data_IF_234611874867
#
_entry.id   IF_234611874867
#
_cell.length_a   1.000
_cell.length_b   1.000
_cell.length_c   1.000
_cell.angle_alpha   90.00
_cell.angle_beta   90.00
_cell.angle_gamma   90.00
#
_symmetry.space_group_name_H-M   'P 1'
#
loop_
_entity.id
_entity.type
_entity.pdbx_description
1 polymer ?
#
# COMPACT_ATOMS: atom_id res chain seq x y z
N UNK A 1 7.68 -29.42 13.41
CA UNK A 1 7.39 -28.47 12.84
C UNK A 1 6.15 -27.74 13.35
N UNK A 2 6.20 -26.67 13.91
CA UNK A 2 4.65 -26.09 14.74
C UNK A 2 4.09 -25.35 13.81
N UNK A 3 3.89 -25.62 12.49
CA UNK A 3 2.48 -24.63 12.01
C UNK A 3 1.92 -23.69 12.90
N UNK A 4 2.69 -22.49 12.88
CA UNK A 4 1.94 -21.44 13.36
C UNK A 4 0.64 -21.09 13.08
N UNK A 5 -0.52 -20.15 13.43
CA UNK A 5 -2.09 -19.64 13.21
C UNK A 5 -1.43 -19.59 11.84
N UNK A 6 -2.54 -20.10 10.76
CA UNK A 6 -2.58 -19.20 9.30
C UNK A 6 -2.77 -17.88 8.92
N UNK A 7 -1.84 -17.24 8.31
CA UNK A 7 -1.54 -15.75 8.23
C UNK A 7 -3.07 -15.67 7.73
N UNK A 8 -3.43 -14.49 8.69
CA UNK A 8 -4.75 -13.45 8.54
C UNK A 8 -5.01 -12.59 7.43
N UNK A 9 -5.82 -12.37 7.04
CA UNK A 9 -6.04 -10.94 6.31
C UNK A 9 -6.17 -9.71 6.98
N UNK A 10 -4.94 -8.59 7.14
CA UNK A 10 -5.28 -7.88 7.64
C UNK A 10 -4.87 -6.18 7.24
N UNK A 11 -5.99 -5.34 7.61
CA UNK A 11 -5.75 -4.13 6.69
C UNK A 11 -4.38 -3.30 7.19
N UNK A 12 -3.48 -2.21 7.10
CA UNK A 12 -2.89 -1.69 7.47
C UNK A 12 -3.41 -0.71 8.87
N UNK A 13 -4.43 -0.18 9.11
CA UNK A 13 -4.52 -0.12 10.26
C UNK A 13 -4.43 -0.98 11.19
N UNK A 14 -4.58 -1.89 11.31
CA UNK A 14 -4.84 -2.98 12.48
C UNK A 14 -3.37 -3.47 12.53
N UNK A 15 -2.34 -3.59 11.42
CA UNK A 15 -0.51 -3.61 11.25
C UNK A 15 0.15 -2.39 12.46
N UNK A 16 -0.63 -0.91 12.23
CA UNK A 16 0.16 0.23 13.12
C UNK A 16 -0.34 -0.29 14.27
N UNK A 17 -1.18 -0.87 14.63
CA UNK A 17 -2.03 -0.97 15.67
C UNK A 17 -1.61 -1.98 16.62
N UNK A 18 -0.80 -3.35 15.77
CA UNK A 18 -0.05 -4.04 16.78
C UNK A 18 1.38 -3.70 17.07
N UNK A 19 1.93 -2.74 15.75
CA UNK A 19 3.20 -2.32 15.60
C UNK A 19 3.31 -1.69 17.01
N UNK A 20 2.34 -0.85 17.00
CA UNK A 20 2.80 0.15 18.31
C UNK A 20 2.52 -0.53 19.66
N UNK A 21 1.48 -1.77 19.65
CA UNK A 21 1.59 -2.40 20.70
C UNK A 21 2.71 -2.88 21.10
N UNK A 22 3.44 -3.85 20.13
CA UNK A 22 4.77 -4.52 20.15
C UNK A 22 6.41 -3.28 20.52
N UNK A 23 5.81 -2.14 20.16
CA UNK A 23 6.68 -0.91 20.39
C UNK A 23 6.57 -0.57 21.31
N UNK A 24 4.99 -0.65 22.16
CA UNK A 24 5.15 -0.11 23.27
C UNK A 24 5.35 -0.86 24.66
N UNK A 25 5.46 -2.34 24.42
CA UNK A 25 5.79 -3.20 25.05
C UNK A 25 7.86 -3.15 25.46
N UNK A 26 8.00 -3.14 24.26
CA UNK A 26 9.73 -2.74 24.43
C UNK A 26 10.09 -1.74 24.70
N UNK A 27 9.25 -1.17 25.32
CA UNK A 27 9.29 0.72 25.93
C UNK A 27 8.76 0.58 27.60
N UNK A 28 8.23 -0.47 27.64
CA UNK A 28 7.52 -1.06 28.88
C UNK A 28 9.42 -1.43 30.06
N UNK A 29 9.39 -0.18 30.89
CA UNK A 29 10.03 -0.65 32.06
C UNK A 29 10.02 -1.80 32.93
N UNK A 30 10.94 -2.87 32.12
CA UNK A 30 10.49 -4.46 33.14
C UNK A 30 12.13 -5.23 33.01
N UNK A 31 12.53 -6.13 34.09
CA UNK A 31 13.32 -6.57 34.61
C UNK A 31 13.19 -7.98 33.54
N UNK A 32 13.44 -8.24 32.68
CA UNK A 32 13.36 -8.85 31.63
C UNK A 32 14.87 -9.76 30.94
N UNK A 33 15.61 -8.68 31.26
CA UNK A 33 17.42 -9.20 30.27
C UNK A 33 17.47 -8.22 29.48
N UNK A 34 18.50 -8.39 28.22
CA UNK A 34 18.97 -7.84 27.29
C UNK A 34 17.60 -7.94 26.05
N UNK A 35 17.16 -7.20 25.49
CA UNK A 35 16.07 -6.89 24.41
C UNK A 35 16.80 -6.70 23.06
N UNK A 36 16.32 -7.47 21.78
CA UNK A 36 16.52 -7.39 20.40
C UNK A 36 15.12 -6.70 20.31
N UNK A 37 15.34 -5.82 19.58
CA UNK A 37 14.38 -5.66 18.49
C UNK A 37 14.94 -5.44 17.00
N UNK A 38 14.04 -5.76 16.25
CA UNK A 38 14.10 -6.02 14.95
C UNK A 38 12.78 -5.34 14.08
N UNK A 39 13.27 -4.41 13.14
CA UNK A 39 12.15 -3.97 12.29
C UNK A 39 12.59 -3.58 11.17
N UNK A 40 11.62 -3.98 10.14
CA UNK A 40 11.69 -4.11 8.42
C UNK A 40 10.55 -2.78 8.35
N UNK A 41 11.33 -1.54 7.63
CA UNK A 41 9.82 -0.76 6.81
C UNK A 41 10.24 -0.91 5.27
N UNK A 42 9.16 -1.06 4.83
CA UNK A 42 9.06 -0.68 3.49
C UNK A 42 9.46 0.46 2.61
N UNK A 43 9.40 1.68 2.89
CA UNK A 43 10.01 3.01 2.71
C UNK A 43 10.08 4.34 4.14
N UNK A 44 10.83 4.72 3.57
CA UNK A 44 11.77 5.47 4.40
C UNK A 44 10.92 6.94 4.96
N UNK A 45 9.46 7.14 4.07
CA UNK A 45 8.80 7.95 5.20
C UNK A 45 8.01 7.76 6.30
N UNK A 46 7.86 6.31 6.61
CA UNK A 46 7.12 5.14 7.39
C UNK A 46 7.89 5.38 8.63
N UNK A 47 9.34 4.84 8.32
CA UNK A 47 10.34 4.94 9.31
C UNK A 47 10.55 6.77 10.03
N UNK A 48 10.27 7.81 9.21
CA UNK A 48 10.89 9.02 9.68
C UNK A 48 10.21 9.54 10.58
N UNK A 49 8.56 8.70 10.50
CA UNK A 49 7.93 9.14 11.73
C UNK A 49 8.29 8.45 13.06
N UNK A 50 8.33 7.54 12.85
CA UNK A 50 8.47 6.57 14.01
C UNK A 50 10.39 6.60 14.63
N UNK A 51 11.17 7.51 14.03
CA UNK A 51 12.91 7.74 14.52
C UNK A 51 13.02 7.76 15.69
N UNK A 52 12.09 8.85 15.96
CA UNK A 52 12.22 9.06 17.63
C UNK A 52 11.92 7.82 18.64
N UNK A 53 11.01 7.07 18.02
CA UNK A 53 10.44 6.26 18.73
C UNK A 53 11.49 5.00 18.93
N UNK A 54 11.97 4.70 17.89
CA UNK A 54 13.33 3.75 17.76
C UNK A 54 14.47 4.14 18.27
N UNK A 55 14.76 5.58 18.12
CA UNK A 55 15.66 5.55 18.98
C UNK A 55 15.84 5.67 20.77
N UNK A 56 14.25 5.70 21.35
CA UNK A 56 14.45 5.31 22.86
C UNK A 56 14.20 4.13 22.93
N UNK A 57 14.17 2.82 21.81
CA UNK A 57 14.00 1.56 22.09
C UNK A 57 15.29 1.76 22.41
N UNK A 58 16.20 1.87 21.13
CA UNK A 58 17.43 1.56 21.25
C UNK A 58 18.34 1.92 22.19
N UNK A 59 18.14 3.25 22.96
CA UNK A 59 18.58 3.64 24.10
C UNK A 59 18.42 2.65 25.60
N UNK A 60 17.35 1.73 25.29
CA UNK A 60 17.44 0.69 26.20
C UNK A 60 17.32 -1.33 25.80
N UNK A 61 17.44 -1.00 24.17
CA UNK A 61 17.89 -2.31 24.39
C UNK A 61 19.39 -2.93 23.85
N UNK A 62 19.33 -3.63 24.12
CA UNK A 62 20.90 -4.83 23.97
C UNK A 62 21.63 -4.37 22.28
N UNK A 63 19.94 -4.03 21.31
CA UNK A 63 20.01 -4.49 20.02
C UNK A 63 19.21 -4.23 19.08
N UNK A 64 18.71 -3.02 18.35
CA UNK A 64 18.20 -2.66 17.16
C UNK A 64 18.11 -2.85 16.08
N UNK A 65 17.77 -3.49 15.38
CA UNK A 65 17.81 -3.52 13.76
C UNK A 65 16.45 -2.85 13.00
N UNK A 66 16.81 -1.94 12.03
CA UNK A 66 16.19 -1.03 11.25
C UNK A 66 16.38 -1.45 9.61
N UNK A 67 15.90 -2.62 9.02
CA UNK A 67 15.92 -2.40 7.58
C UNK A 67 14.86 -1.37 7.00
N UNK A 68 15.31 -1.13 5.92
CA UNK A 68 14.98 -0.11 4.81
C UNK A 68 14.98 -0.40 4.03
N UNK A 69 14.31 -0.13 3.05
CA UNK A 69 13.83 -0.75 1.29
C UNK A 69 14.65 0.49 0.33
N UNK A 70 15.55 0.73 -0.41
CA UNK A 70 15.51 1.14 -1.37
C UNK A 70 16.54 2.33 -0.92
N UNK A 71 16.97 2.96 0.17
CA UNK A 71 17.50 4.39 0.71
C UNK A 71 18.22 3.48 1.52
N UNK A 72 19.60 3.80 1.38
CA UNK A 72 20.84 4.24 2.87
C UNK A 72 20.00 4.81 4.01
N UNK A 73 20.02 4.18 4.82
CA UNK A 73 19.14 4.56 6.23
C UNK A 73 19.84 5.46 6.57
N UNK A 74 18.96 6.96 7.48
CA UNK A 74 19.74 7.99 8.42
C UNK A 74 20.50 7.49 9.19
N UNK A 75 21.58 7.88 9.93
CA UNK A 75 22.52 7.64 11.16
C UNK A 75 21.14 7.62 11.86
N UNK A 76 21.75 6.29 12.75
CA UNK A 76 20.71 5.93 13.83
C UNK A 76 21.92 5.82 15.20
N UNK A 77 20.94 6.24 16.15
CA UNK A 77 21.97 6.41 18.19
C UNK A 77 22.76 5.07 17.52
N UNK A 78 23.37 5.63 18.84
CA UNK A 78 24.43 4.09 19.17
C UNK A 78 22.81 2.76 20.35
N UNK A 79 23.41 1.02 19.43
CA UNK A 79 22.63 0.54 20.04
C UNK A 79 21.73 0.41 18.70
N UNK A 80 21.25 0.93 18.20
CA UNK A 80 20.80 0.82 16.71
C UNK A 80 21.92 0.79 15.57
N UNK A 81 21.78 -0.55 14.55
CA UNK A 81 21.81 -0.94 13.11
C UNK A 81 21.13 -0.93 12.45
N UNK A 82 21.07 0.02 11.61
CA UNK A 82 20.58 0.51 9.48
C UNK A 82 20.87 -1.17 8.95
N UNK A 83 20.03 -1.44 8.31
CA UNK A 83 20.03 -2.54 7.48
C UNK A 83 19.37 -1.69 5.94
N UNK A 84 19.91 -1.65 4.83
CA UNK A 84 18.98 -1.50 3.39
C UNK A 84 18.91 -2.67 2.78
N UNK A 85 17.70 -2.90 2.41
CA UNK A 85 17.26 -4.26 1.69
C UNK A 85 17.23 -3.47 -0.04
N UNK A 86 16.74 -4.67 -0.61
CA UNK A 86 16.47 -4.19 -2.05
C UNK A 86 14.85 -4.39 -2.37
N UNK A 87 14.88 -3.52 -3.50
CA UNK A 87 13.04 -2.95 -3.20
C UNK A 87 12.72 -4.48 -4.18
N UNK A 88 13.46 -5.12 -4.95
CA UNK A 88 12.75 -6.84 -5.46
C UNK A 88 13.29 -7.60 -4.53
N UNK A 89 13.43 -7.87 -3.34
CA UNK A 89 14.11 -9.15 -2.18
C UNK A 89 12.74 -9.43 -1.92
N UNK A 90 12.26 -10.30 -1.26
CA UNK A 90 11.57 -10.94 -0.42
C UNK A 90 10.44 -9.72 1.29
N UNK A 91 11.60 -9.50 1.51
CA UNK A 91 12.06 -9.07 2.47
C UNK A 91 11.67 -7.17 2.52
N UNK A 92 11.74 -6.88 1.11
CA UNK A 92 11.16 -5.53 0.50
C UNK A 92 9.45 -5.45 1.08
N UNK A 93 8.89 -6.66 0.62
CA UNK A 93 7.71 -6.95 1.02
C UNK A 93 6.94 -6.83 2.01
N UNK A 94 8.05 -7.54 3.08
CA UNK A 94 7.73 -7.66 4.91
C UNK A 94 7.48 -6.55 5.74
N UNK A 95 6.41 -6.24 6.35
CA UNK A 95 6.42 -5.42 7.45
C UNK A 95 6.92 -6.29 8.61
N UNK A 96 7.59 -6.45 9.05
CA UNK A 96 8.51 -7.34 10.41
C UNK A 96 8.77 -6.04 11.71
N UNK A 97 7.73 -6.39 12.56
CA UNK A 97 8.45 -5.46 14.14
C UNK A 97 8.77 -7.01 15.41
N UNK A 98 9.80 -7.52 15.46
CA UNK A 98 9.58 -7.93 16.37
C UNK A 98 10.57 -7.57 17.91
N UNK A 99 10.07 -7.90 19.04
CA UNK A 99 10.73 -7.84 19.89
C UNK A 99 10.71 -9.34 20.62
N UNK A 100 12.03 -9.19 21.45
CA UNK A 100 12.95 -10.16 22.53
C UNK A 100 13.58 -10.29 23.14
N UNK A 101 12.79 -10.53 24.84
CA UNK A 101 14.15 -10.93 25.98
C UNK A 101 13.48 -11.97 26.72
N UNK A 102 14.75 -12.68 27.01
CA UNK A 102 14.40 -13.85 28.32
C UNK A 102 13.34 -13.90 28.89
N UNK A 103 11.89 -13.11 28.86
CA UNK A 103 10.80 -13.29 29.84
C UNK A 103 9.88 -12.68 28.70
N UNK A 104 10.08 -11.88 27.68
CA UNK A 104 8.69 -11.13 27.23
C UNK A 104 9.01 -11.79 25.34
N UNK A 105 8.35 -11.78 24.65
CA UNK A 105 8.42 -11.51 23.42
C UNK A 105 6.69 -10.82 22.42
N UNK A 106 7.10 -10.57 21.20
CA UNK A 106 6.32 -10.19 20.65
C UNK A 106 6.81 -10.32 19.17
N UNK A 107 5.75 -10.45 18.15
CA UNK A 107 5.84 -10.59 16.82
C UNK A 107 4.98 -9.86 15.99
N UNK A 108 4.99 -9.29 15.12
CA UNK A 108 4.31 -9.09 13.69
C UNK A 108 5.05 -9.45 12.46
N UNK A 109 4.55 -9.90 11.76
CA UNK A 109 5.38 -10.68 10.21
C UNK A 109 3.96 -10.14 8.99
N UNK A 110 4.21 -9.67 8.50
CA UNK A 110 2.93 -8.88 7.38
C UNK A 110 3.35 -8.98 5.88
N UNK A 111 2.87 -9.54 4.91
CA UNK A 111 3.15 -9.45 3.84
C UNK A 111 2.46 -8.53 3.18
N UNK A 112 2.69 -7.74 2.04
CA UNK A 112 1.64 -7.02 1.04
C UNK A 112 1.14 -8.16 0.27
N UNK A 113 -0.54 -7.56 0.26
CA UNK A 113 -1.12 -8.40 -0.63
C UNK A 113 -0.64 -8.10 -2.19
N UNK A 114 -0.60 -6.53 -2.48
CA UNK A 114 -0.76 -5.74 -4.20
C UNK A 114 -2.32 -5.64 -3.82
N UNK A 115 -2.95 -6.04 -3.12
CA UNK A 115 -4.30 -5.66 -3.25
C UNK A 115 -5.35 -4.53 -2.20
N UNK A 116 -6.44 -4.23 -3.03
CA UNK A 116 -7.17 -2.67 -1.91
C UNK A 116 -8.21 -2.91 -1.96
N UNK A 117 -8.62 -2.79 -1.14
CA UNK A 117 -10.45 -2.51 -0.95
C UNK A 117 -11.09 -0.90 -0.67
N UNK A 118 -12.25 -0.72 -0.90
CA UNK A 118 -12.33 0.76 -0.42
C UNK A 118 -12.36 1.33 0.82
N UNK A 119 -11.72 2.24 0.76
CA UNK A 119 -11.51 3.18 1.92
C UNK A 119 -11.21 4.83 1.67
N UNK A 120 -11.24 5.73 2.72
CA UNK A 120 -10.77 6.68 2.14
C UNK A 120 -9.73 7.17 2.14
N UNK A 121 -8.47 6.12 1.89
CA UNK A 121 -7.41 6.59 1.13
C UNK A 121 -6.90 5.25 0.46
N UNK A 122 -6.19 5.35 -0.83
CA UNK A 122 -5.31 3.97 -1.35
C UNK A 122 -4.47 3.38 -0.28
N UNK A 123 -3.95 4.35 0.48
CA UNK A 123 -2.82 3.45 1.78
C UNK A 123 -3.75 1.91 2.96
N UNK A 124 -4.91 3.46 3.38
CA UNK A 124 -5.38 2.60 4.51
C UNK A 124 -6.41 1.04 3.80
N UNK A 125 -7.11 1.34 2.01
CA UNK A 125 -7.21 0.17 1.92
C UNK A 125 -6.10 -1.36 1.31
N UNK A 126 -5.22 -1.02 1.86
CA UNK A 126 -4.15 -2.02 1.48
C UNK A 126 -4.29 -3.36 2.16
N UNK A 127 -4.58 -4.33 1.90
CA UNK A 127 -4.41 -5.63 2.12
C UNK A 127 -3.43 -6.67 2.40
N UNK A 128 -3.37 -7.38 3.51
CA UNK A 128 -1.55 -7.85 3.85
C UNK A 128 -1.78 -9.39 4.69
N UNK A 129 -1.52 -10.65 4.20
CA UNK A 129 -1.28 -11.75 4.84
C UNK A 129 -0.30 -11.50 5.83
N UNK A 130 -0.58 -11.92 7.47
CA UNK A 130 0.46 -11.78 8.20
C UNK A 130 -0.26 -12.63 9.61
N UNK A 131 0.76 -12.78 10.40
CA UNK A 131 0.50 -13.08 11.63
C UNK A 131 1.35 -12.12 12.85
N UNK A 132 0.51 -12.15 14.03
CA UNK A 132 1.35 -11.45 14.98
C UNK A 132 1.06 -12.08 16.24
N UNK A 133 1.72 -12.07 17.28
CA UNK A 133 1.87 -12.85 18.48
C UNK A 133 2.39 -12.27 19.76
N UNK A 134 1.98 -12.55 21.05
CA UNK A 134 2.77 -12.12 22.46
C UNK A 134 2.98 -12.56 22.99
N UNK A 135 3.89 -13.75 22.51
CA UNK A 135 4.63 -15.56 22.83
C UNK A 135 5.85 -14.91 22.21
N UNK A 136 7.01 -15.77 23.42
CA UNK A 136 8.53 -15.81 23.25
C UNK A 136 8.84 -17.06 22.75
N UNK A 137 7.96 -18.00 22.44
CA UNK A 137 8.86 -19.13 21.64
C UNK A 137 8.55 -18.42 19.93
N UNK A 138 7.12 -18.07 19.53
CA UNK A 138 7.14 -17.31 18.25
C UNK A 138 7.84 -16.00 17.83
N UNK A 139 8.19 -15.06 18.68
CA UNK A 139 9.11 -14.27 18.48
C UNK A 139 10.71 -14.95 18.39
N UNK A 140 10.86 -15.70 18.98
CA UNK A 140 12.16 -16.32 18.92
C UNK A 140 12.90 -16.55 17.64
N UNK A 141 11.62 -17.70 16.82
CA UNK A 141 11.70 -18.33 15.43
C UNK A 141 11.59 -16.86 14.79
N UNK A 142 11.01 -16.03 14.70
CA UNK A 142 11.18 -14.70 13.98
C UNK A 142 12.22 -14.04 14.31
N UNK A 143 13.09 -13.73 15.33
CA UNK A 143 14.43 -13.25 15.58
C UNK A 143 15.56 -14.19 14.80
N UNK A 144 15.48 -15.42 14.86
CA UNK A 144 16.49 -16.72 14.10
C UNK A 144 16.23 -16.26 13.17
N UNK A 145 15.35 -16.76 12.11
CA UNK A 145 15.08 -16.34 10.98
C UNK A 145 15.50 -15.06 10.66
N UNK A 146 14.64 -13.77 10.86
CA UNK A 146 15.41 -12.42 10.71
C UNK A 146 16.61 -12.08 10.54
N UNK A 147 17.59 -12.94 11.53
CA UNK A 147 18.71 -12.84 11.75
C UNK A 147 19.72 -13.57 10.27
N UNK A 148 18.73 -14.97 10.34
CA UNK A 148 19.69 -15.74 9.23
C UNK A 148 19.58 -15.16 7.21
N UNK A 149 17.92 -14.44 7.54
CA UNK A 149 18.38 -13.85 6.33
C UNK A 149 18.94 -12.60 6.23
N UNK A 150 18.81 -11.56 7.32
CA UNK A 150 19.62 -10.58 7.63
C UNK A 150 21.14 -10.66 7.24
N UNK A 151 22.02 -11.85 7.99
CA UNK A 151 22.91 -12.35 7.63
C UNK A 151 24.05 -11.80 7.82
N UNK A 152 25.37 -11.24 6.78
CA UNK A 152 26.28 -10.55 7.21
C UNK A 152 26.13 -8.91 6.56
N UNK A 153 24.51 -8.38 6.24
CA UNK A 153 24.12 -7.19 6.36
C UNK A 153 24.17 -6.84 7.62
N UNK A 154 24.39 -7.46 9.16
CA UNK A 154 24.35 -6.63 9.99
C UNK A 154 25.47 -6.99 10.72
N UNK A 155 26.29 -5.88 11.07
CA UNK A 155 27.50 -5.78 11.22
C UNK A 155 28.17 -6.65 12.95
N UNK A 156 29.54 -7.22 13.38
CA UNK A 156 29.51 -8.16 14.00
C UNK A 156 29.17 -8.19 15.41
N UNK A 157 28.88 -6.93 15.84
CA UNK A 157 28.68 -6.16 17.23
C UNK A 157 26.76 -6.66 17.22
N UNK A 158 26.29 -6.49 16.31
CA UNK A 158 24.77 -6.57 16.17
C UNK A 158 24.53 -8.05 16.22
N UNK A 159 25.42 -8.53 15.68
CA UNK A 159 25.16 -10.30 15.63
C UNK A 159 25.41 -10.99 16.94
N UNK A 160 26.47 -10.19 17.47
CA UNK A 160 26.85 -10.96 18.70
C UNK A 160 25.47 -10.37 19.92
N UNK A 161 25.20 -9.26 20.10
CA UNK A 161 24.40 -8.95 20.72
C UNK A 161 23.19 -9.76 20.57
N UNK A 162 22.43 -10.00 19.60
CA UNK A 162 21.47 -11.12 19.11
C UNK A 162 21.84 -12.03 19.28
N UNK A 163 23.07 -13.04 19.49
CA UNK A 163 23.46 -14.36 19.65
C UNK A 163 23.33 -14.37 21.24
N UNK A 164 23.26 -13.51 21.97
CA UNK A 164 23.73 -13.18 23.66
C UNK A 164 21.94 -13.73 24.11
N UNK A 165 21.26 -12.59 23.33
CA UNK A 165 19.69 -12.69 23.87
C UNK A 165 19.30 -14.30 23.03
N UNK A 166 19.32 -14.83 21.91
CA UNK A 166 19.02 -15.82 21.78
C UNK A 166 19.38 -17.09 22.63
N UNK A 167 20.23 -16.90 23.00
CA UNK A 167 21.39 -18.12 23.75
C UNK A 167 20.16 -18.10 25.51
N UNK A 168 19.97 -16.59 26.07
CA UNK A 168 19.60 -17.02 27.09
C UNK A 168 18.03 -16.89 27.26
N UNK A 169 17.50 -16.71 25.73
CA UNK A 169 16.21 -17.08 25.86
C UNK A 169 15.80 -18.82 25.36
N UNK A 170 17.10 -19.73 25.18
CA UNK A 170 16.58 -20.67 25.11
C UNK A 170 16.82 -21.74 26.00
N UNK A 171 17.33 -21.12 27.05
CA UNK A 171 17.86 -21.51 28.24
C UNK A 171 16.38 -21.27 29.45
N UNK A 172 15.40 -20.49 28.59
CA UNK A 172 14.05 -20.80 29.32
C UNK A 172 12.91 -21.29 28.78
N UNK A 173 12.27 -21.96 29.30
CA UNK A 173 10.68 -22.36 28.98
C UNK A 173 9.52 -21.71 28.20
N UNK A 174 8.82 -21.20 27.64
CA UNK A 174 8.03 -20.70 27.68
C UNK A 174 6.69 -21.02 28.18
N UNK A 175 6.17 -19.71 28.91
CA UNK A 175 4.62 -20.08 30.39
C UNK A 175 3.72 -19.92 29.28
N UNK A 176 3.06 -21.40 30.04
CA UNK A 176 1.71 -21.07 30.20
C UNK A 176 0.75 -19.94 29.74
N UNK A 177 1.27 -18.87 30.91
CA UNK A 177 0.68 -17.10 30.91
C UNK A 177 0.54 -16.37 29.54
N UNK A 178 1.80 -16.88 28.60
CA UNK A 178 2.18 -16.01 27.34
C UNK A 178 0.98 -16.69 26.63
N UNK A 179 0.71 -17.76 26.06
CA UNK A 179 -0.83 -18.00 25.46
C UNK A 179 -2.18 -17.83 26.22
N UNK A 180 -2.52 -17.71 27.57
CA UNK A 180 -3.28 -16.77 27.75
C UNK A 180 -3.66 -15.43 27.65
N UNK A 181 -2.24 -14.76 28.21
CA UNK A 181 -2.68 -13.19 27.46
C UNK A 181 -2.46 -13.30 25.86
N UNK A 182 -1.96 -14.01 25.40
CA UNK A 182 -2.23 -13.65 23.60
C UNK A 182 -3.55 -13.98 23.52
N UNK A 183 -4.54 -14.96 23.61
CA UNK A 183 -5.48 -15.07 23.91
C UNK A 183 -6.46 -14.11 23.97
N UNK A 184 -6.13 -13.26 25.27
CA UNK A 184 -7.08 -11.97 25.59
C UNK A 184 -6.76 -11.16 24.63
N UNK A 185 -5.88 -10.54 24.20
CA UNK A 185 -5.14 -10.09 23.58
C UNK A 185 -6.13 -10.04 21.73
N UNK A 186 -5.98 -11.67 21.71
CA UNK A 186 -6.56 -11.55 20.46
C UNK A 186 -8.32 -11.17 20.47
N UNK A 187 -8.60 -11.66 21.54
CA UNK A 187 -10.32 -11.39 21.80
C UNK A 187 -10.45 -9.95 21.75
N UNK A 188 -10.12 -8.86 22.28
CA UNK A 188 -9.88 -7.84 22.18
C UNK A 188 -9.68 -6.85 21.03
N UNK A 189 -8.37 -7.58 20.43
CA UNK A 189 -8.31 -7.02 18.77
C UNK A 189 -9.58 -7.15 18.50
N UNK A 190 -10.19 -8.41 18.16
CA UNK A 190 -11.28 -8.81 17.22
C UNK A 190 -12.58 -8.33 17.69
N UNK A 191 -12.32 -7.41 18.85
CA UNK A 191 -13.95 -6.74 19.37
C UNK A 191 -13.58 -5.21 18.67
N UNK A 192 -11.99 -4.98 19.02
CA UNK A 192 -11.89 -3.46 18.66
C UNK A 192 -12.03 -2.98 17.16
N UNK A 193 -11.62 -4.19 16.24
CA UNK A 193 -11.88 -4.34 14.76
C UNK A 193 -12.94 -4.41 14.47
N UNK A 194 -14.06 -5.31 15.14
CA UNK A 194 -15.66 -5.33 14.74
C UNK A 194 -16.39 -3.80 15.42
N UNK A 195 -15.90 -3.63 16.55
CA UNK A 195 -16.64 -2.66 16.25
C UNK A 195 -16.05 -0.89 15.74
N UNK A 196 -14.60 -1.10 15.42
CA UNK A 196 -15.13 -0.39 14.37
C UNK A 196 -15.26 -0.53 12.86
N UNK A 197 -15.36 -1.72 12.32
CA UNK A 197 -16.36 -1.80 10.92
C UNK A 197 -17.74 -1.69 11.03
N UNK A 198 -18.46 -1.14 12.33
CA UNK A 198 -19.84 -1.57 12.73
C UNK A 198 -19.87 -0.09 12.90
N UNK A 199 -19.27 0.84 12.89
CA UNK A 199 -18.89 2.25 13.73
C UNK A 199 -19.59 2.85 12.43
N UNK A 200 -20.80 3.36 12.52
CA UNK A 200 -21.83 4.49 11.65
C UNK A 200 -21.42 5.54 11.43
N UNK A 201 -20.56 5.94 10.22
CA UNK A 201 -20.58 7.27 10.12
C UNK A 201 -19.07 7.46 9.20
N UNK A 202 -18.54 6.20 8.82
CA UNK A 202 -17.37 6.26 7.96
C UNK A 202 -16.99 5.56 6.90
N UNK A 203 -17.96 5.25 6.59
CA UNK A 203 -18.12 4.82 4.68
C UNK A 203 -18.65 6.39 4.64
N UNK A 204 -18.01 6.76 3.58
CA UNK A 204 -18.20 8.48 3.11
C UNK A 204 -19.53 8.29 2.40
N UNK A 205 -20.50 9.27 2.66
CA UNK A 205 -21.45 9.46 2.09
C UNK A 205 -21.42 9.73 0.88
N UNK A 206 -22.10 9.02 -0.32
CA UNK A 206 -22.38 8.70 -1.20
C UNK A 206 -22.44 10.44 -2.02
N UNK A 207 -21.39 11.20 -2.24
CA UNK A 207 -21.60 12.41 -3.10
C UNK A 207 -22.17 11.61 -4.26
N UNK A 208 -23.50 12.91 -4.43
CA UNK A 208 -24.29 12.99 -5.80
C UNK A 208 -23.49 12.88 -6.95
N UNK A 209 -22.64 11.48 -7.34
CA UNK A 209 -22.33 11.69 -8.81
C UNK A 209 -22.06 9.61 -8.85
N UNK A 210 -21.80 9.47 -10.15
CA UNK A 210 -21.55 8.07 -10.03
C UNK A 210 -20.64 7.30 -9.92
N UNK A 211 -20.84 6.15 -9.20
CA UNK A 211 -19.98 5.89 -8.41
C UNK A 211 -18.52 5.46 -9.01
N UNK A 212 -17.57 6.35 -8.76
CA UNK A 212 -16.57 6.44 -9.68
C UNK A 212 -15.92 7.65 -9.78
N UNK A 213 -16.66 8.73 -9.73
CA UNK A 213 -16.42 9.69 -10.53
C UNK A 213 -16.16 10.73 -9.06
N UNK A 214 -14.84 11.85 -9.25
CA UNK A 214 -14.48 12.51 -7.62
C UNK A 214 -13.55 13.60 -8.67
N UNK A 215 -13.85 14.70 -7.74
CA UNK A 215 -13.12 15.96 -7.97
C UNK A 215 -11.55 15.77 -7.44
N UNK A 216 -10.99 16.29 -8.17
CA UNK A 216 -9.76 16.59 -8.44
C UNK A 216 -8.69 16.50 -6.91
N UNK A 217 -9.08 17.64 -6.43
CA UNK A 217 -8.70 16.99 -4.34
C UNK A 217 -9.04 16.16 -4.04
N UNK A 218 -10.31 15.64 -4.27
CA UNK A 218 -10.17 14.24 -3.20
C UNK A 218 -9.45 12.71 -4.00
N UNK A 219 -9.63 13.21 -5.56
CA UNK A 219 -8.13 11.89 -6.14
C UNK A 219 -6.75 12.21 -5.77
N UNK A 220 -6.54 13.34 -5.50
CA UNK A 220 -5.26 13.71 -4.42
C UNK A 220 -5.03 13.22 -3.00
N UNK A 221 -6.29 13.36 -2.36
CA UNK A 221 -6.29 12.66 -0.94
C UNK A 221 -6.44 11.18 -1.20
N UNK A 222 -7.29 10.58 -1.70
CA UNK A 222 -7.56 8.94 -1.65
C UNK A 222 -5.79 8.79 -2.23
N UNK A 223 -5.27 9.00 -3.39
CA UNK A 223 -4.33 8.92 -3.68
C UNK A 223 -2.91 8.87 -3.00
N UNK A 224 -2.63 10.13 -2.63
CA UNK A 224 -1.69 10.48 -1.81
C UNK A 224 -0.84 11.47 -2.45
N UNK A 225 -1.01 11.76 -3.96
CA UNK A 225 -0.17 12.41 -4.68
C UNK A 225 0.64 13.79 -4.16
N UNK A 226 0.21 14.00 -2.81
CA UNK A 226 1.21 15.11 -1.79
C UNK A 226 2.35 14.29 -1.31
N UNK A 227 2.44 13.40 -1.14
CA UNK A 227 3.84 13.00 -1.29
C UNK A 227 3.64 11.61 0.39
N UNK A 228 2.12 11.57 1.28
CA UNK A 228 2.01 10.74 2.04
C UNK A 228 1.15 9.46 2.38
N UNK A 229 0.27 9.31 1.15
CA UNK A 229 0.10 8.11 0.71
C UNK A 229 0.23 7.52 -0.43
N UNK A 230 0.20 6.48 -1.51
CA UNK A 230 -0.04 5.00 -1.17
C UNK A 230 1.12 4.22 -1.56
N UNK A 231 1.59 3.59 -1.26
CA UNK A 231 2.32 2.30 -1.26
C UNK A 231 3.10 2.34 -2.71
N UNK A 232 4.74 2.11 -2.70
CA UNK A 232 5.41 2.02 -4.11
C UNK A 232 5.55 0.60 -3.91
N UNK A 233 5.00 -0.05 -3.37
CA UNK A 233 4.53 -1.45 -3.51
C UNK A 233 3.61 -1.99 -4.11
N UNK A 234 2.33 -1.36 -4.24
CA UNK A 234 1.03 -1.36 -4.72
C UNK A 234 1.00 -0.86 -6.49
N UNK A 235 1.22 -1.60 -7.52
CA UNK A 235 0.76 -1.55 -8.58
C UNK A 235 -0.85 -0.69 -8.84
N UNK A 236 -0.85 0.71 -9.39
CA UNK A 236 -1.69 1.09 -9.84
C UNK A 236 -2.08 1.28 -11.58
N UNK A 237 -2.91 1.28 -11.87
CA UNK A 237 -3.07 1.12 -13.15
C UNK A 237 -3.61 2.71 -13.40
N UNK A 238 -3.16 3.24 -14.21
CA UNK A 238 -3.17 4.52 -14.71
C UNK A 238 -4.33 4.34 -15.98
N UNK A 239 -5.28 5.02 -16.84
CA UNK A 239 -6.09 4.89 -18.31
C UNK A 239 -6.55 6.51 -18.40
N UNK A 240 -5.16 7.38 -19.34
CA UNK A 240 -6.04 8.61 -19.44
C UNK A 240 -6.47 8.22 -20.49
N UNK A 241 -7.93 8.97 -20.54
CA UNK A 241 -9.01 8.67 -21.89
C UNK A 241 -9.32 10.05 -22.29
N UNK A 242 -9.70 10.65 -23.47
CA UNK A 242 -10.01 11.69 -24.16
C UNK A 242 -11.21 11.00 -25.20
N UNK A 243 -12.07 11.99 -24.79
CA UNK A 243 -13.44 11.50 -25.88
C UNK A 243 -13.46 12.69 -26.47
N UNK A 244 -13.15 12.98 -27.42
CA UNK A 244 -14.01 13.90 -28.54
C UNK A 244 -14.94 13.88 -29.77
N UNK A 245 -14.90 14.44 -30.74
CA UNK A 245 -15.20 13.98 -31.84
C UNK A 245 -14.21 13.57 -32.70
N UNK A 246 -14.78 12.70 -33.88
CA UNK A 246 -14.30 12.53 -35.09
C UNK A 246 -13.46 13.66 -35.83
N UNK A 247 -12.97 13.88 -36.73
CA UNK A 247 -12.12 14.89 -37.54
C UNK A 247 -13.56 15.15 -38.19
N UNK A 248 -13.76 16.17 -38.90
CA UNK A 248 -15.05 16.47 -39.57
C UNK A 248 -16.09 16.66 -39.12
N UNK A 249 -16.30 16.22 -37.94
CA UNK A 249 -17.67 16.37 -37.39
C UNK A 249 -18.45 17.79 -37.61
N UNK A 250 -19.67 17.96 -37.93
CA UNK A 250 -20.38 18.85 -37.60
C UNK A 250 -20.70 19.81 -36.10
N UNK A 251 -20.25 20.77 -36.20
CA UNK A 251 -20.89 21.60 -34.60
C UNK A 251 -21.77 21.68 -34.05
N UNK A 252 -22.03 21.01 -32.71
CA UNK A 252 -22.73 20.94 -31.75
C UNK A 252 -23.50 22.24 -31.73
N UNK A 253 -24.97 21.61 -31.94
CA UNK A 253 -26.09 22.67 -31.46
C UNK A 253 -26.62 22.90 -29.69
N UNK A 254 -26.12 23.93 -29.17
CA UNK A 254 -26.99 23.90 -27.43
C UNK A 254 -26.49 23.73 -26.76
N UNK A 255 -26.50 24.38 -25.13
CA UNK A 255 -26.04 23.82 -24.26
C UNK A 255 -26.43 22.73 -23.18
N UNK A 256 -27.88 22.66 -23.87
CA UNK A 256 -28.38 21.53 -22.96
C UNK A 256 -27.92 20.20 -23.34
N UNK A 257 -27.96 19.91 -24.52
CA UNK A 257 -27.35 18.67 -25.05
C UNK A 257 -26.14 18.35 -24.68
N UNK A 258 -25.15 19.06 -24.93
CA UNK A 258 -23.88 19.18 -24.23
C UNK A 258 -23.83 18.69 -22.64
N UNK A 259 -24.54 18.49 -21.74
CA UNK A 259 -24.46 18.39 -20.61
C UNK A 259 -24.97 17.09 -20.26
N UNK A 260 -25.89 16.49 -21.27
CA UNK A 260 -26.42 15.28 -20.86
C UNK A 260 -25.41 14.43 -21.46
N UNK A 261 -24.94 14.99 -23.03
CA UNK A 261 -23.90 13.74 -23.58
C UNK A 261 -22.78 13.71 -22.41
N UNK A 262 -22.21 14.58 -21.88
CA UNK A 262 -20.98 14.56 -21.02
C UNK A 262 -21.61 13.92 -19.86
N UNK A 263 -23.04 13.59 -19.10
CA UNK A 263 -23.03 12.75 -17.95
C UNK A 263 -23.50 11.62 -18.83
N UNK A 264 -23.55 11.18 -19.96
CA UNK A 264 -24.06 9.71 -20.70
C UNK A 264 -22.35 9.42 -20.92
N UNK A 265 -21.23 10.09 -21.27
CA UNK A 265 -20.11 9.36 -21.33
C UNK A 265 -19.40 9.05 -20.15
N UNK A 266 -19.95 10.33 -19.07
CA UNK A 266 -19.41 9.67 -17.56
C UNK A 266 -19.86 8.37 -17.12
N UNK A 267 -20.92 7.99 -17.14
CA UNK A 267 -21.19 7.23 -17.20
C UNK A 267 -21.32 5.85 -17.42
N UNK A 268 -20.64 5.76 -19.30
CA UNK A 268 -20.00 4.73 -19.90
C UNK A 268 -18.90 4.66 -19.35
N UNK A 269 -17.66 5.54 -19.36
CA UNK A 269 -16.48 5.70 -18.52
C UNK A 269 -16.90 5.00 -16.86
N UNK A 270 -17.33 5.44 -16.37
CA UNK A 270 -17.74 4.63 -14.88
C UNK A 270 -18.31 2.96 -14.78
N UNK A 271 -19.10 2.57 -15.67
CA UNK A 271 -19.79 1.42 -16.12
C UNK A 271 -18.62 0.42 -15.65
N UNK A 272 -17.25 0.28 -16.32
CA UNK A 272 -16.36 -0.64 -15.74
C UNK A 272 -16.11 -0.71 -14.95
N UNK A 273 -15.84 0.53 -13.69
CA UNK A 273 -15.35 0.72 -12.55
C UNK A 273 -15.39 -0.37 -11.76
N UNK A 274 -14.37 -1.28 -10.97
CA UNK A 274 -14.88 -1.27 -9.65
C UNK A 274 -14.93 -0.59 -8.24
N UNK A 275 -15.85 -0.73 -6.86
CA UNK A 275 -15.71 -0.21 -6.09
C UNK A 275 -14.65 0.50 -5.48
N UNK A 276 -13.13 0.17 -5.91
CA UNK A 276 -12.18 0.58 -4.98
C UNK A 276 -11.41 1.19 -6.17
N UNK A 277 -11.92 1.63 -7.40
CA UNK A 277 -11.20 2.41 -8.40
C UNK A 277 -12.45 3.58 -9.10
N UNK A 278 -11.36 4.50 -9.30
CA UNK A 278 -11.98 6.33 -9.28
C UNK A 278 -11.38 6.66 -10.76
N UNK A 279 -12.46 7.28 -11.02
CA UNK A 279 -12.43 8.54 -12.13
C UNK A 279 -12.18 9.77 -11.68
N UNK A 280 -11.41 10.82 -12.55
CA UNK A 280 -11.77 12.53 -12.59
C UNK A 280 -11.81 13.04 -13.43
N UNK A 281 -12.28 13.60 -13.83
CA UNK A 281 -12.54 14.38 -15.38
C UNK A 281 -11.18 15.70 -14.83
N UNK A 282 -10.89 15.92 -16.04
CA UNK A 282 -9.46 16.94 -16.05
C UNK A 282 -9.45 17.96 -17.13
N UNK A 283 -10.19 17.61 -17.93
CA UNK A 283 -10.70 18.66 -18.90
C UNK A 283 -12.24 18.87 -19.22
N UNK A 284 -12.63 19.20 -20.14
CA UNK A 284 -14.24 18.67 -20.74
C UNK A 284 -14.38 17.73 -21.64
N UNK A 285 -13.03 17.28 -21.93
CA UNK A 285 -12.63 15.95 -23.00
C UNK A 285 -11.85 14.79 -22.27
N UNK A 286 -11.37 15.37 -21.22
CA UNK A 286 -9.86 14.67 -20.77
C UNK A 286 -10.34 13.92 -19.30
N UNK A 287 -10.53 12.68 -19.10
CA UNK A 287 -10.76 12.34 -18.14
C UNK A 287 -9.38 10.90 -17.91
N UNK A 288 -8.80 10.89 -16.70
CA UNK A 288 -8.27 9.80 -15.76
C UNK A 288 -8.78 8.53 -15.30
N UNK A 289 -8.79 7.68 -15.15
CA UNK A 289 -9.08 5.99 -14.69
C UNK A 289 -7.79 5.90 -13.76
N UNK A 290 -8.09 5.38 -12.10
CA UNK A 290 -6.87 5.32 -11.42
C UNK A 290 -7.61 4.06 -11.08
N UNK A 291 -6.72 2.78 -10.87
CA UNK A 291 -7.20 1.51 -10.76
C UNK A 291 -6.04 0.70 -9.89
N UNK A 292 -6.62 0.64 -8.73
CA UNK A 292 -4.89 0.14 -7.98
C UNK A 292 -5.71 -1.59 -8.18
N UNK A 293 -4.31 -2.28 -7.35
CA UNK A 293 -4.10 -3.56 -8.10
C UNK A 293 -4.70 -4.51 -9.14
N UNK A 294 -4.17 -3.82 -10.23
CA UNK A 294 -4.78 -4.39 -11.67
C UNK A 294 -3.05 -4.55 -12.46
N UNK A 295 -3.03 -5.50 -13.02
CA UNK A 295 -2.18 -5.67 -13.80
C UNK A 295 -1.90 -5.05 -15.51
N UNK A 296 -1.17 -5.51 -16.11
CA UNK A 296 -1.48 -4.44 -17.72
C UNK A 296 -1.97 -5.12 -18.63
N UNK A 297 -2.52 -6.08 -18.47
CA UNK A 297 -3.48 -7.21 -19.09
C UNK A 297 -5.15 -6.59 -18.72
N UNK A 298 -5.20 -6.70 -17.42
CA UNK A 298 -6.13 -6.43 -16.83
C UNK A 298 -6.66 -4.67 -17.31
N UNK A 299 -5.63 -3.70 -17.03
CA UNK A 299 -5.72 -2.52 -17.55
C UNK A 299 -6.11 -2.06 -18.85
N UNK A 300 -5.70 -3.29 -19.58
CA UNK A 300 -6.50 -2.62 -21.38
C UNK A 300 -7.02 -3.72 -21.46
N UNK A 301 -7.96 -4.70 -20.91
CA UNK A 301 -9.06 -4.84 -20.95
C UNK A 301 -10.15 -4.13 -20.16
N UNK A 302 -10.01 -3.62 -19.23
CA UNK A 302 -10.64 -1.90 -18.90
C UNK A 302 -11.03 -0.93 -19.76
N UNK A 303 -9.78 -0.87 -20.08
CA UNK A 303 -9.73 0.00 -21.50
C UNK A 303 -10.07 -0.16 -22.58
N UNK A 304 -10.48 -1.44 -23.24
CA UNK A 304 -11.44 -1.73 -23.96
C UNK A 304 -12.93 -1.86 -23.70
N UNK A 305 -13.23 -2.39 -22.87
CA UNK A 305 -14.24 -2.07 -22.08
C UNK A 305 -15.02 -0.64 -22.05
N UNK A 306 -14.38 0.42 -21.94
CA UNK A 306 -14.22 1.71 -21.58
C UNK A 306 -14.83 2.20 -23.24
N UNK A 307 -14.05 1.59 -24.56
CA UNK A 307 -14.39 2.01 -25.67
C UNK A 307 -15.59 1.76 -25.87
N UNK A 308 -15.90 0.15 -25.61
CA UNK A 308 -17.56 -0.36 -26.16
C UNK A 308 -18.60 0.32 -25.47
N UNK A 309 -18.16 1.04 -24.05
CA UNK A 309 -19.37 1.27 -23.26
C UNK A 309 -19.71 2.76 -24.46
N UNK A 310 -18.44 3.87 -24.69
CA UNK A 310 -18.66 4.77 -25.24
C UNK A 310 -19.20 4.57 -26.63
N UNK A 311 -18.67 3.85 -27.77
CA UNK A 311 -19.21 3.63 -28.93
C UNK A 311 -20.54 2.79 -28.64
N UNK A 312 -21.40 2.33 -27.52
CA UNK A 312 -22.86 1.97 -27.38
C UNK A 312 -23.22 3.18 -27.07
N UNK A 313 -23.08 4.21 -26.79
CA UNK A 313 -23.95 5.75 -27.13
C UNK A 313 -24.81 6.10 -28.12
N UNK A 314 -23.92 5.32 -29.30
CA UNK A 314 -24.94 5.90 -30.33
C UNK A 314 -25.57 5.32 -30.61
N UNK A 315 -26.09 4.64 -29.82
CA UNK A 315 -27.61 3.73 -29.88
C UNK A 315 -28.41 5.17 -29.34
N UNK A 316 -28.19 5.90 -28.61
CA UNK A 316 -28.83 6.87 -27.53
C UNK A 316 -28.58 8.46 -27.96
N UNK A 317 -27.70 8.38 -28.84
CA UNK A 317 -27.04 9.87 -29.31
C UNK A 317 -26.89 9.70 -31.00
N UNK A 318 -27.76 9.49 -31.80
CA UNK A 318 -27.65 8.62 -32.87
C UNK A 318 -26.97 10.01 -33.75
N UNK A 319 -26.90 11.43 -33.05
CA UNK A 319 -26.72 12.31 -34.36
C UNK A 319 -25.55 12.98 -33.57
N UNK A 320 -24.10 11.83 -32.28
CA UNK A 320 -23.30 12.30 -31.95
C UNK A 320 -22.73 11.35 -32.34
N UNK A 321 -21.28 11.48 -32.88
CA UNK A 321 -20.16 10.52 -33.37
C UNK A 321 -19.12 11.23 -31.55
N UNK A 322 -18.72 9.67 -31.16
CA UNK A 322 -17.54 10.19 -30.17
C UNK A 322 -16.24 8.95 -30.78
N UNK A 323 -15.52 9.95 -30.50
CA UNK A 323 -14.25 9.51 -31.04
C UNK A 323 -13.17 9.12 -29.78
N UNK A 324 -12.78 8.11 -29.28
CA UNK A 324 -11.97 7.44 -28.38
C UNK A 324 -10.62 7.28 -28.30
N UNK A 325 -9.75 7.96 -27.09
CA UNK A 325 -8.35 7.19 -27.08
C UNK A 325 -7.66 7.27 -26.11
N UNK A 326 -7.15 6.26 -25.44
CA UNK A 326 -6.83 5.93 -24.41
C UNK A 326 -5.22 6.01 -24.75
N UNK A 327 -4.45 6.17 -23.25
CA UNK A 327 -3.23 5.74 -23.05
C UNK A 327 -2.95 5.43 -21.45
N UNK A 328 -2.64 3.89 -21.55
CA UNK A 328 -2.66 2.66 -20.24
C UNK A 328 -1.08 2.80 -19.44
N UNK A 329 -1.35 2.59 -18.59
CA UNK A 329 -0.02 2.39 -17.98
C UNK A 329 -0.16 1.46 -16.55
N UNK A 330 0.61 1.04 -16.36
CA UNK A 330 0.88 0.47 -14.90
C UNK A 330 2.22 0.60 -13.96
N UNK A 331 2.32 1.17 -12.72
CA UNK A 331 2.91 1.65 -12.11
C UNK A 331 2.74 1.49 -10.39
N UNK A 332 4.21 1.04 -9.76
CA UNK A 332 4.19 1.79 -8.74
C UNK A 332 5.14 2.47 -8.12
N UNK A 333 5.65 3.32 -9.37
CA UNK A 333 5.91 4.94 -8.99
C UNK A 333 5.03 5.77 -8.47
N UNK A 334 5.52 6.49 -7.43
CA UNK A 334 5.13 7.48 -6.72
C UNK A 334 5.85 9.24 -6.56
N UNK A 335 5.39 10.58 -7.02
CA UNK A 335 4.20 10.44 -6.95
C UNK A 335 3.77 9.79 -8.87
N UNK A 336 2.33 9.50 -8.91
CA UNK A 336 1.59 9.00 -10.07
C UNK A 336 1.85 9.64 -11.25
N UNK A 337 2.43 9.07 -12.72
CA UNK A 337 2.67 9.45 -14.14
C UNK A 337 1.42 10.10 -14.42
N UNK A 338 0.60 10.80 -13.55
CA UNK A 338 -0.61 11.36 -14.63
C UNK A 338 -0.14 12.09 -16.10
N UNK A 339 0.95 12.92 -15.63
CA UNK A 339 1.65 13.87 -17.02
C UNK A 339 1.99 13.55 -18.20
N UNK A 340 2.88 12.05 -17.89
CA UNK A 340 3.23 11.07 -19.06
C UNK A 340 1.69 10.17 -19.75
N UNK A 341 1.02 10.23 -18.72
CA UNK A 341 -0.54 9.30 -19.36
C UNK A 341 -1.30 10.35 -20.30
N UNK A 342 -0.78 11.57 -19.65
CA UNK A 342 -1.53 12.54 -20.60
C UNK A 342 -1.41 12.99 -21.95
N UNK A 343 0.08 13.45 -21.70
CA UNK A 343 0.94 13.42 -23.27
C UNK A 343 0.70 12.04 -24.13
N UNK A 344 0.59 11.12 -23.18
CA UNK A 344 0.52 9.90 -24.25
C UNK A 344 -0.74 9.85 -25.19
N UNK A 345 -2.05 10.17 -24.18
CA UNK A 345 -3.59 10.00 -24.40
C UNK A 345 -3.59 11.63 -25.58
N UNK A 346 -3.10 12.58 -25.34
CA UNK A 346 -2.94 13.54 -26.62
C UNK A 346 -2.28 13.19 -27.82
N UNK A 347 -1.46 12.35 -27.76
CA UNK A 347 -0.54 11.91 -28.71
C UNK A 347 -1.31 11.09 -29.26
N UNK A 348 -2.13 9.95 -28.80
CA UNK A 348 -3.04 9.04 -29.38
C UNK A 348 -3.96 9.53 -29.96
N UNK A 349 -4.62 10.51 -29.59
CA UNK A 349 -5.44 11.14 -30.07
C UNK A 349 -5.01 11.80 -31.58
N UNK A 350 -3.57 12.65 -31.85
CA UNK A 350 -3.39 12.78 -32.80
C UNK A 350 -3.04 12.24 -34.00
N UNK A 351 -2.34 10.94 -33.56
CA UNK A 351 -1.69 9.78 -34.56
C UNK A 351 -3.43 9.04 -34.64
N UNK A 352 -4.77 9.43 -34.11
CA UNK A 352 -5.75 8.15 -34.57
C UNK A 352 -5.54 7.05 -34.18
N UNK A 353 -4.50 6.77 -32.75
CA UNK A 353 -4.23 5.70 -32.22
C UNK A 353 -5.38 5.21 -31.39
N UNK A 354 -6.44 4.13 -30.97
CA UNK A 354 -6.97 3.93 -29.72
C UNK A 354 -6.82 3.35 -28.81
N UNK A 355 -5.80 3.13 -28.32
CA UNK A 355 -5.29 2.68 -27.22
C UNK A 355 -3.79 3.03 -27.57
N UNK A 356 -2.97 3.49 -26.64
CA UNK A 356 -1.59 3.94 -26.77
C UNK A 356 -1.09 3.09 -25.13
N UNK A 357 -0.12 2.57 -24.96
CA UNK A 357 0.88 1.85 -23.71
C UNK A 357 1.66 2.70 -23.49
N UNK A 358 1.85 3.36 -22.30
CA UNK A 358 3.27 4.32 -21.24
C UNK A 358 4.05 3.09 -21.43
N UNK A 359 5.69 2.78 -21.36
CA UNK A 359 6.10 2.03 -20.76
C UNK A 359 6.15 2.58 -19.40
N UNK A 360 6.41 1.38 -18.70
CA UNK A 360 6.98 1.06 -17.42
C UNK A 360 8.57 1.28 -17.53
N UNK A 361 9.00 3.27 -17.25
CA UNK A 361 10.27 3.28 -16.57
C UNK A 361 10.54 2.41 -15.90
N UNK A 362 11.68 1.71 -15.98
CA UNK A 362 12.97 0.67 -14.72
C UNK A 362 12.95 2.10 -14.28
N UNK A 363 12.55 1.67 -12.20
CA UNK A 363 13.15 2.61 -11.50
C UNK A 363 15.13 2.51 -11.61
N UNK A 364 15.68 3.22 -12.74
CA UNK A 364 17.43 3.20 -12.28
C UNK A 364 16.89 3.37 -11.42
N UNK A 365 17.78 2.39 -10.48
CA UNK A 365 18.81 2.54 -8.67
C UNK A 365 19.51 3.55 -9.19
N UNK A 366 19.50 4.74 -8.50
CA UNK A 366 20.48 5.92 -8.74
C UNK A 366 22.03 5.27 -7.69
N UNK A 367 22.34 4.66 -8.54
CA UNK A 367 23.66 4.36 -8.11
C UNK A 367 24.79 5.23 -7.65
N UNK A 368 24.37 6.16 -6.35
CA UNK A 368 25.83 7.12 -5.95
C UNK A 368 25.85 7.37 -4.39
#
# INVERSE_FOLDING_TARGET
MHDGPAPELLTKRSLVTVSHAIERSALATAEDGPLVVIALFQRMPYFLRERERYARIAAGAAVTVVGLVGQTPPELPAGAYPVTLDGTEELAREWSVVALTPRFGASLVARDRREAVPADTLEQGRLFAGRWGFRRDEALHEVIRLRTQLGDRLPPAALTAVDQVLHRVRDLPATPGESRAEAALRLMADRAERAHRNAPGRHAEPVDGPPGLVDEPTLRRWTGMDGVTAAGTLPVALIGVRVGEPAGAPERFGRRSAAREAQAVIAALTAPLRPVDRAVRLTPDEYLLVLPALTREEALAVAGQVHDCVAGLARSYPFVSFAVHTAVTVTDRRPLPVAEVRHAVEWAAREGVPVATVARETVATAAH
#
